data_IF_727093851014
#
_entry.id   IF_727093851014
#
_cell.length_a   1.000
_cell.length_b   1.000
_cell.length_c   1.000
_cell.angle_alpha   90.00
_cell.angle_beta   90.00
_cell.angle_gamma   90.00
#
_symmetry.space_group_name_H-M   'P 1'
#
loop_
_entity.id
_entity.type
_entity.pdbx_description
1 polymer ?
#
# COMPACT_ATOMS: atom_id res chain seq x y z
N UNK A 1 20.92 -29.34 -20.74
CA UNK A 1 20.79 -28.98 -19.83
C UNK A 1 19.48 -27.91 -19.35
N UNK A 2 18.49 -28.67 -18.36
CA UNK A 2 17.58 -28.09 -17.77
C UNK A 2 18.20 -27.43 -16.30
N UNK A 3 17.64 -26.12 -16.38
CA UNK A 3 18.09 -25.17 -15.49
C UNK A 3 16.76 -25.54 -14.17
N UNK A 4 16.68 -26.47 -13.25
CA UNK A 4 15.21 -26.49 -12.86
C UNK A 4 15.83 -25.22 -11.59
N UNK A 5 15.15 -23.85 -11.36
CA UNK A 5 15.71 -23.30 -10.80
C UNK A 5 13.95 -23.26 -10.06
N UNK A 6 13.84 -23.95 -7.87
CA UNK A 6 13.46 -23.95 -7.84
C UNK A 6 13.03 -22.80 -6.77
N UNK A 7 11.67 -22.51 -7.51
CA UNK A 7 10.93 -21.25 -7.20
C UNK A 7 10.57 -20.79 -6.06
N UNK A 8 11.29 -19.88 -4.86
CA UNK A 8 10.80 -18.92 -3.98
C UNK A 8 9.51 -18.42 -4.61
N UNK A 9 8.47 -18.80 -3.91
CA UNK A 9 7.62 -18.68 -3.91
C UNK A 9 6.44 -17.54 -2.94
N UNK A 10 7.60 -16.68 -2.69
CA UNK A 10 7.32 -15.71 -2.00
C UNK A 10 7.61 -14.13 -2.26
N UNK A 11 6.32 -13.39 -2.41
CA UNK A 11 6.34 -11.89 -3.08
C UNK A 11 5.86 -11.11 -1.93
N UNK A 12 6.73 -10.27 -2.25
CA UNK A 12 6.65 -8.43 -1.36
C UNK A 12 5.68 -7.69 -2.20
N UNK A 13 4.60 -7.37 -2.06
CA UNK A 13 3.64 -6.60 -2.86
C UNK A 13 4.12 -5.30 -1.95
N UNK A 14 4.18 -3.72 -2.20
CA UNK A 14 4.28 -2.71 -1.97
C UNK A 14 3.58 -1.47 -2.61
N UNK A 15 2.92 -0.70 -2.20
CA UNK A 15 1.83 0.53 -2.89
C UNK A 15 2.19 1.63 -1.61
N UNK A 16 2.25 2.96 -2.37
CA UNK A 16 2.49 3.83 -1.97
C UNK A 16 1.34 5.20 -2.79
N UNK A 17 0.58 6.02 -1.84
CA UNK A 17 -0.36 6.84 -2.55
C UNK A 17 0.50 8.23 -1.80
N UNK A 18 0.83 8.74 -2.59
CA UNK A 18 1.68 10.19 -3.46
C UNK A 18 0.71 11.55 -3.74
N UNK A 19 0.39 12.36 -2.50
CA UNK A 19 -0.62 13.48 -2.47
C UNK A 19 0.17 14.22 -3.70
N UNK A 20 -0.42 14.78 -4.70
CA UNK A 20 -0.48 15.68 -5.81
C UNK A 20 -1.00 16.83 -5.48
N UNK A 21 -0.36 17.92 -5.03
CA UNK A 21 -1.04 19.23 -4.58
C UNK A 21 -0.18 20.81 -5.51
N UNK A 22 -0.97 21.69 -5.65
CA UNK A 22 -0.11 23.27 -6.50
C UNK A 22 1.13 23.53 -5.14
N UNK A 23 1.57 24.68 -5.48
CA UNK A 23 2.38 24.96 -4.62
C UNK A 23 2.28 25.94 -3.70
N UNK A 24 1.30 26.25 -3.31
CA UNK A 24 0.24 26.78 -2.59
C UNK A 24 -0.37 26.05 -1.79
N UNK A 25 -0.19 24.71 -1.89
CA UNK A 25 -0.68 23.57 -1.26
C UNK A 25 -2.16 23.06 -1.63
N UNK A 26 -2.72 24.06 -2.43
CA UNK A 26 -4.25 23.91 -2.85
C UNK A 26 -3.75 22.38 -3.75
N UNK A 27 -5.46 21.74 -3.67
CA UNK A 27 -5.59 20.37 -4.86
C UNK A 27 -5.81 21.16 -6.03
N UNK A 28 -4.94 20.22 -7.12
CA UNK A 28 -5.13 20.04 -8.77
C UNK A 28 -6.91 20.07 -8.74
N UNK A 29 -7.35 20.96 -10.11
CA UNK A 29 -8.41 20.95 -10.30
C UNK A 29 -8.56 19.38 -11.06
N UNK A 30 -9.80 18.93 -11.40
CA UNK A 30 -10.02 17.72 -12.00
C UNK A 30 -9.49 17.24 -13.52
N UNK A 31 -9.24 18.14 -14.22
CA UNK A 31 -8.57 18.13 -15.76
C UNK A 31 -6.94 18.66 -15.32
N UNK A 32 -6.47 18.98 -14.52
CA UNK A 32 -5.12 19.45 -14.18
C UNK A 32 -4.36 17.86 -13.46
N UNK A 33 -5.49 17.44 -12.77
CA UNK A 33 -4.88 16.15 -12.11
C UNK A 33 -5.22 15.31 -13.22
N UNK A 34 -5.87 15.08 -14.08
CA UNK A 34 -6.28 13.89 -15.21
C UNK A 34 -4.76 14.26 -16.40
N UNK A 35 -4.31 15.36 -16.77
CA UNK A 35 -3.31 15.82 -17.52
C UNK A 35 -1.82 15.19 -16.42
N UNK A 36 -1.84 15.31 -15.25
CA UNK A 36 -0.75 15.02 -14.24
C UNK A 36 -0.92 13.15 -14.88
N UNK A 37 -2.01 12.93 -14.05
CA UNK A 37 -2.00 11.77 -14.34
C UNK A 37 -1.85 10.52 -15.54
N UNK A 38 -2.14 11.24 -16.61
CA UNK A 38 -1.77 10.68 -18.06
C UNK A 38 0.09 10.33 -18.05
N UNK A 39 0.54 11.99 -18.09
CA UNK A 39 1.99 12.33 -18.81
C UNK A 39 2.75 11.04 -17.27
N UNK A 40 2.00 11.02 -15.96
CA UNK A 40 2.74 10.18 -15.33
C UNK A 40 2.97 9.05 -16.00
N UNK A 41 1.45 8.40 -16.22
CA UNK A 41 1.39 6.50 -16.42
C UNK A 41 2.12 6.65 -18.10
N UNK A 42 2.06 7.38 -18.84
CA UNK A 42 3.09 7.03 -19.99
C UNK A 42 4.58 7.18 -20.22
N UNK A 43 4.93 7.69 -18.90
CA UNK A 43 6.26 8.06 -18.98
C UNK A 43 7.03 6.97 -17.69
N UNK A 44 5.79 5.92 -17.08
CA UNK A 44 5.63 4.57 -16.21
C UNK A 44 6.92 3.55 -16.31
N UNK A 45 7.63 2.83 -16.14
CA UNK A 45 8.22 1.87 -16.60
C UNK A 45 6.89 0.51 -16.41
N UNK A 46 7.20 -0.07 -17.23
CA UNK A 46 6.00 -1.21 -17.24
C UNK A 46 5.97 -2.02 -15.75
N UNK A 47 7.22 -2.05 -15.30
CA UNK A 47 7.18 -3.06 -14.20
C UNK A 47 6.17 -2.19 -13.13
N UNK A 48 5.79 -0.67 -13.13
CA UNK A 48 5.29 -0.18 -12.36
C UNK A 48 3.59 -0.04 -12.54
N UNK A 49 2.66 -0.41 -11.91
CA UNK A 49 1.75 0.14 -12.25
C UNK A 49 1.16 1.34 -11.17
N UNK A 50 0.18 2.27 -12.20
CA UNK A 50 -0.58 3.57 -11.66
C UNK A 50 -1.31 3.26 -11.49
N UNK A 51 -2.38 4.40 -10.04
CA UNK A 51 -3.60 4.01 -10.33
C UNK A 51 -4.03 5.51 -9.22
N UNK A 52 -5.16 5.95 -9.37
CA UNK A 52 -5.91 6.90 -8.17
C UNK A 52 -6.78 6.58 -7.53
N UNK A 53 -7.18 6.60 -6.91
CA UNK A 53 -8.46 6.72 -6.05
C UNK A 53 -9.64 7.65 -6.60
N UNK A 54 -10.39 7.72 -7.18
CA UNK A 54 -11.38 8.72 -7.85
C UNK A 54 -12.35 8.01 -6.35
N UNK A 55 -12.85 8.44 -5.35
CA UNK A 55 -13.83 8.43 -4.40
C UNK A 55 -14.75 8.89 -5.10
N UNK A 56 -15.73 8.13 -5.64
CA UNK A 56 -16.76 8.49 -6.29
C UNK A 56 -17.85 10.69 -5.55
N UNK A 57 -17.59 11.15 -6.90
CA UNK A 57 -17.74 12.54 -6.57
C UNK A 57 -16.75 13.47 -6.22
N UNK A 58 -15.37 12.99 -6.03
CA UNK A 58 -14.13 13.87 -5.92
C UNK A 58 -13.19 13.55 -6.81
N UNK A 59 -12.48 14.75 -7.21
CA UNK A 59 -11.04 14.68 -7.71
C UNK A 59 -10.33 14.43 -6.89
N UNK A 60 -9.41 12.82 -7.43
CA UNK A 60 -8.33 12.28 -6.76
C UNK A 60 -7.38 13.32 -6.29
N UNK A 61 -6.36 12.91 -4.85
CA UNK A 61 -5.78 13.90 -4.54
C UNK A 61 -4.43 13.22 -4.53
N UNK A 62 -4.38 11.97 -4.82
CA UNK A 62 -3.38 10.97 -4.55
C UNK A 62 -3.41 10.34 -5.88
N UNK A 63 -1.72 10.00 -6.29
CA UNK A 63 -1.51 8.75 -7.32
C UNK A 63 -1.00 7.82 -6.22
N UNK A 64 -1.32 6.62 -6.71
CA UNK A 64 -0.86 5.47 -6.05
C UNK A 64 0.04 4.70 -7.44
N UNK A 65 1.07 4.29 -6.82
CA UNK A 65 2.38 3.83 -7.05
C UNK A 65 2.63 1.94 -6.45
N UNK A 66 2.50 1.02 -7.32
CA UNK A 66 2.76 -0.10 -7.20
C UNK A 66 3.38 -0.99 -8.17
N UNK A 67 4.38 -2.29 -7.44
CA UNK A 67 4.77 -3.28 -8.71
C UNK A 67 3.45 -3.60 -9.73
N UNK A 68 3.56 -4.11 -10.74
CA UNK A 68 2.37 -4.67 -11.42
C UNK A 68 2.65 -6.08 -10.90
N UNK A 69 3.79 -6.35 -10.45
CA UNK A 69 3.78 -7.94 -9.74
C UNK A 69 4.57 -8.22 -8.55
N UNK A 70 4.42 -8.77 -7.51
CA UNK A 70 4.77 -8.95 -6.49
C UNK A 70 6.47 -9.19 -6.41
N UNK A 71 7.55 -8.59 -6.00
CA UNK A 71 9.13 -8.50 -6.20
C UNK A 71 9.82 -9.29 -4.85
N UNK A 72 10.59 -10.15 -5.28
CA UNK A 72 11.15 -11.09 -4.33
C UNK A 72 11.93 -10.72 -3.05
N UNK A 73 12.63 -9.17 -3.32
CA UNK A 73 13.56 -8.59 -2.32
C UNK A 73 12.81 -7.10 -1.78
N UNK A 74 13.24 -7.04 -0.90
CA UNK A 74 13.80 -5.52 -0.18
C UNK A 74 13.92 -4.37 -1.41
N UNK A 75 15.22 -4.89 -1.73
CA UNK A 75 16.02 -4.56 -2.73
C UNK A 75 15.27 -3.60 -4.54
N UNK A 76 14.65 -4.84 -4.64
CA UNK A 76 13.61 -4.76 -5.89
C UNK A 76 12.70 -3.31 -5.58
N UNK A 77 12.15 -3.65 -4.02
CA UNK A 77 11.11 -2.78 -4.25
C UNK A 77 11.17 -1.33 -3.76
N UNK A 78 12.63 -1.22 -3.20
CA UNK A 78 13.38 0.19 -3.19
C UNK A 78 13.61 0.74 -4.95
N UNK A 79 14.22 -0.40 -5.35
CA UNK A 79 14.83 0.23 -6.97
C UNK A 79 13.44 0.43 -7.55
N UNK A 80 12.03 -0.15 -8.03
CA UNK A 80 11.16 0.07 -8.51
C UNK A 80 10.50 1.50 -7.74
N UNK A 81 10.50 1.68 -6.09
CA UNK A 81 9.80 3.31 -6.14
C UNK A 81 10.50 4.03 -6.17
N UNK A 82 11.86 4.16 -6.10
CA UNK A 82 12.90 5.46 -6.99
C UNK A 82 12.85 5.13 -8.16
N UNK A 83 12.51 4.50 -9.23
CA UNK A 83 12.14 4.57 -10.28
C UNK A 83 11.19 5.34 -10.26
N UNK A 84 9.92 5.07 -9.96
CA UNK A 84 8.84 5.49 -9.71
C UNK A 84 8.29 7.03 -9.42
N UNK A 85 9.09 7.10 -8.06
CA UNK A 85 9.32 8.57 -7.82
C UNK A 85 10.19 9.96 -8.47
N UNK A 86 10.81 9.26 -9.38
CA UNK A 86 11.73 10.02 -10.05
C UNK A 86 10.62 10.29 -11.80
N UNK A 87 10.45 9.61 -12.00
CA UNK A 87 8.94 9.86 -13.02
C UNK A 87 7.78 10.62 -12.37
N UNK A 88 7.81 10.61 -10.85
CA UNK A 88 6.95 11.64 -10.56
C UNK A 88 7.82 13.01 -10.60
N UNK A 89 8.52 13.15 -9.95
CA UNK A 89 9.33 14.62 -9.61
C UNK A 89 9.58 14.99 -10.89
N UNK A 90 9.65 14.42 -11.80
CA UNK A 90 9.79 15.07 -13.42
C UNK A 90 8.62 15.59 -14.28
N UNK A 91 7.21 14.82 -13.73
CA UNK A 91 6.32 15.08 -14.38
C UNK A 91 5.84 16.80 -13.39
N UNK A 92 6.29 16.41 -12.26
CA UNK A 92 5.31 17.59 -10.91
C UNK A 92 6.27 18.79 -11.18
N UNK A 93 7.53 18.41 -12.01
CA UNK A 93 8.62 20.04 -11.88
C UNK A 93 8.07 20.49 -13.39
N UNK A 94 7.86 19.94 -14.34
CA UNK A 94 7.13 20.22 -15.64
C UNK A 94 5.80 21.05 -15.80
N UNK A 95 5.10 20.48 -14.66
CA UNK A 95 3.85 20.84 -14.02
C UNK A 95 3.57 22.30 -13.45
N UNK A 96 4.96 22.19 -12.65
CA UNK A 96 4.86 23.11 -11.91
C UNK A 96 4.17 22.79 -10.20
N UNK A 97 3.66 21.86 -10.12
CA UNK A 97 3.26 20.96 -9.12
C UNK A 97 4.09 20.53 -7.80
N UNK A 98 3.71 20.10 -6.69
CA UNK A 98 4.60 19.58 -5.25
C UNK A 98 3.99 18.00 -5.00
N UNK A 99 4.50 17.16 -4.48
CA UNK A 99 4.58 15.98 -4.18
C UNK A 99 4.50 15.91 -2.74
N UNK A 100 3.47 15.15 -2.10
CA UNK A 100 3.19 16.03 -0.77
C UNK A 100 3.40 14.24 0.15
N UNK A 101 4.57 14.28 0.84
CA UNK A 101 5.37 13.04 1.30
C UNK A 101 5.03 13.96 2.98
N UNK A 102 4.99 14.93 3.14
CA UNK A 102 5.64 15.79 3.86
C UNK A 102 4.66 17.24 4.59
N UNK A 103 3.73 17.49 4.43
CA UNK A 103 3.02 18.71 4.44
C UNK A 103 1.57 18.48 4.42
N UNK A 104 0.50 18.90 5.81
CA UNK A 104 -0.93 18.62 6.08
C UNK A 104 -1.69 18.21 5.25
N UNK A 105 -1.70 17.63 4.14
CA UNK A 105 -2.55 16.88 3.14
C UNK A 105 -2.88 16.00 3.95
N UNK A 106 -4.46 15.68 3.54
CA UNK A 106 -5.10 14.56 3.80
C UNK A 106 -4.35 12.92 3.65
N UNK A 107 -3.49 12.65 4.53
CA UNK A 107 -1.92 11.59 4.04
C UNK A 107 -1.78 10.64 3.02
N UNK A 108 -1.14 10.44 2.38
CA UNK A 108 -0.74 9.32 1.56
C UNK A 108 -0.43 8.31 2.26
N UNK A 109 -0.39 7.07 2.16
CA UNK A 109 -0.02 5.68 2.98
C UNK A 109 1.04 5.17 2.04
N UNK A 110 1.75 4.30 2.61
CA UNK A 110 3.16 2.93 2.61
C UNK A 110 1.76 1.95 2.80
N UNK A 111 1.40 0.88 1.55
CA UNK A 111 1.14 -0.48 2.56
C UNK A 111 1.87 -1.67 1.46
N UNK A 112 2.15 -2.83 2.46
CA UNK A 112 3.13 -3.73 2.27
C UNK A 112 2.41 -4.93 2.22
N UNK A 113 2.44 -6.22 1.82
CA UNK A 113 1.62 -7.10 1.16
C UNK A 113 2.35 -7.54 1.68
N UNK A 114 2.59 -8.72 2.29
CA UNK A 114 4.12 -10.02 2.29
C UNK A 114 3.09 -11.47 2.12
N UNK A 115 3.48 -12.58 1.48
CA UNK A 115 3.11 -13.91 1.28
C UNK A 115 3.39 -14.13 2.26
N UNK A 116 2.67 -15.30 3.17
CA UNK A 116 3.05 -15.99 4.23
C UNK A 116 3.97 -16.65 4.30
N UNK A 117 5.08 -17.39 5.16
CA UNK A 117 5.71 -18.48 5.18
C UNK A 117 5.17 -19.56 4.99
N UNK A 118 5.62 -20.57 3.97
CA UNK A 118 5.32 -22.09 4.12
C UNK A 118 6.79 -22.32 4.63
N UNK A 119 6.16 -23.20 6.28
CA UNK A 119 7.61 -23.82 6.71
C UNK A 119 7.22 -25.73 6.26
N UNK A 120 8.32 -26.52 5.72
CA UNK A 120 7.99 -27.68 6.11
C UNK A 120 8.44 -28.06 7.39
N UNK A 121 7.50 -28.75 7.32
CA UNK A 121 7.09 -29.70 8.61
C UNK A 121 8.52 -30.32 8.63
N UNK A 122 8.71 -31.53 10.23
CA UNK A 122 9.06 -32.55 10.48
C UNK A 122 8.81 -33.62 9.84
N UNK A 123 8.01 -33.78 9.54
CA UNK A 123 7.48 -34.93 8.22
C UNK A 123 7.27 -34.55 7.23
N UNK A 124 7.80 -33.65 6.58
CA UNK A 124 8.42 -33.26 4.84
C UNK A 124 6.82 -32.33 4.69
N UNK A 125 5.87 -32.67 5.29
CA UNK A 125 5.11 -31.97 5.23
C UNK A 125 4.98 -30.17 4.83
N UNK A 126 4.52 -29.88 3.91
CA UNK A 126 4.36 -28.14 3.29
C UNK A 126 3.31 -28.08 4.47
N UNK A 127 3.76 -26.99 5.64
CA UNK A 127 2.14 -26.10 6.08
C UNK A 127 2.71 -24.82 5.88
N UNK A 128 1.67 -23.93 5.54
CA UNK A 128 1.48 -22.60 5.81
C UNK A 128 1.42 -22.15 6.91
N UNK A 129 2.75 -21.37 7.23
CA UNK A 129 2.25 -20.61 8.87
C UNK A 129 0.76 -19.80 8.81
N UNK A 130 0.06 -19.96 10.43
CA UNK A 130 -1.47 -19.84 10.32
C UNK A 130 -1.59 -18.32 10.45
N UNK A 131 -2.11 -17.42 9.41
CA UNK A 131 -2.06 -16.12 9.09
C UNK A 131 -2.87 -15.51 10.46
N UNK A 132 -3.58 -15.90 11.47
CA UNK A 132 -3.46 -15.50 12.66
C UNK A 132 -2.02 -15.15 13.33
N UNK A 133 -1.73 -16.57 13.47
CA UNK A 133 -0.36 -16.44 14.52
C UNK A 133 0.75 -14.98 14.30
N UNK A 134 0.54 -14.77 12.53
CA UNK A 134 1.50 -13.71 11.86
C UNK A 134 0.70 -12.21 12.06
N UNK A 135 -0.25 -12.30 12.05
CA UNK A 135 -1.20 -11.08 12.48
C UNK A 135 -1.25 -10.56 13.60
N UNK A 136 -1.80 -11.18 14.81
CA UNK A 136 -0.74 -11.41 15.97
C UNK A 136 0.61 -10.76 16.46
N UNK A 137 1.38 -11.38 16.14
CA UNK A 137 2.74 -10.73 16.22
C UNK A 137 3.09 -9.33 15.28
N UNK A 138 2.26 -9.08 14.14
CA UNK A 138 2.83 -7.80 13.54
C UNK A 138 1.91 -7.00 14.31
N UNK A 139 0.89 -7.25 14.53
CA UNK A 139 -0.04 -6.15 15.48
C UNK A 139 0.67 -5.59 16.87
N UNK A 140 1.74 -6.35 17.40
CA UNK A 140 2.28 -6.67 18.68
C UNK A 140 3.49 -5.24 18.26
N UNK A 141 3.58 -5.35 16.95
CA UNK A 141 4.78 -4.16 16.12
C UNK A 141 4.11 -3.01 16.25
N UNK A 142 3.11 -3.22 16.08
CA UNK A 142 2.10 -1.64 15.32
C UNK A 142 2.21 -0.39 15.95
N UNK A 143 2.67 -0.16 17.14
CA UNK A 143 3.01 1.31 17.46
C UNK A 143 4.64 1.22 17.25
N UNK A 144 5.44 0.46 16.96
CA UNK A 144 6.77 0.68 17.25
C UNK A 144 6.97 0.96 15.22
N UNK A 145 6.32 0.46 14.24
CA UNK A 145 6.25 0.95 12.94
C UNK A 145 5.74 2.29 12.90
N UNK A 146 4.97 2.28 13.87
CA UNK A 146 4.12 4.22 13.92
C UNK A 146 4.49 4.81 14.45
N UNK A 147 5.59 4.81 15.29
CA UNK A 147 6.77 5.78 16.10
C UNK A 147 7.76 5.82 14.92
N UNK A 148 8.17 5.18 14.05
CA UNK A 148 9.25 4.97 12.99
C UNK A 148 9.06 6.09 12.39
N UNK A 149 7.41 5.38 11.18
CA UNK A 149 6.80 5.79 9.55
C UNK A 149 6.40 7.06 10.09
N UNK A 150 5.84 7.42 10.88
CA UNK A 150 4.70 8.14 11.46
C UNK A 150 4.89 9.56 11.18
N UNK A 151 3.72 10.23 10.57
CA UNK A 151 4.10 11.61 10.41
C UNK A 151 3.65 13.04 10.93
N UNK A 152 4.22 13.10 12.38
CA UNK A 152 3.63 14.03 13.47
C UNK A 152 3.38 15.22 12.99
N UNK A 153 2.35 15.95 13.49
CA UNK A 153 2.28 17.64 13.52
C UNK A 153 1.86 17.92 14.65
N UNK A 154 1.29 19.21 15.04
CA UNK A 154 1.79 20.73 15.84
C UNK A 154 0.48 19.76 16.95
N UNK A 155 -0.34 18.77 16.15
CA UNK A 155 -1.30 18.56 17.23
C UNK A 155 -1.61 16.83 17.98
N UNK A 156 -0.83 16.08 16.92
CA UNK A 156 -0.29 14.52 16.89
C UNK A 156 0.88 14.39 16.94
N UNK A 157 1.37 13.52 17.93
CA UNK A 157 3.10 13.50 18.42
C UNK A 157 3.25 12.35 17.65
N UNK A 158 2.32 11.06 16.56
CA UNK A 158 2.48 9.96 16.13
C UNK A 158 2.64 9.98 14.74
N UNK A 159 1.06 10.50 14.71
CA UNK A 159 0.45 10.42 12.91
C UNK A 159 -0.74 10.79 13.07
N UNK A 160 -0.81 12.09 12.32
CA UNK A 160 -1.82 12.78 12.09
C UNK A 160 -3.11 12.14 11.47
N UNK A 161 -2.17 11.13 10.64
CA UNK A 161 -3.18 9.86 9.24
C UNK A 161 -4.05 9.35 10.34
N UNK A 162 -3.32 7.95 10.96
CA UNK A 162 -4.09 7.47 11.88
C UNK A 162 -5.49 8.12 12.80
N UNK A 163 -5.07 9.42 13.44
CA UNK A 163 -6.22 10.42 14.03
C UNK A 163 -7.17 11.08 13.25
N UNK A 164 -6.66 10.62 11.87
CA UNK A 164 -8.06 11.07 11.24
C UNK A 164 -9.12 9.71 11.17
N UNK A 165 -8.60 8.47 10.73
CA UNK A 165 -9.64 7.09 11.05
C UNK A 165 -10.03 6.98 12.78
N UNK A 166 -9.65 7.32 13.15
CA UNK A 166 -10.09 7.45 14.91
C UNK A 166 -11.35 8.30 14.78
N UNK A 167 -11.21 9.67 14.35
CA UNK A 167 -12.99 10.37 13.88
C UNK A 167 -13.52 10.03 12.98
N UNK A 168 -13.09 9.41 11.92
CA UNK A 168 -14.11 9.12 11.22
C UNK A 168 -15.03 7.40 11.30
N UNK A 169 -14.04 6.21 12.23
CA UNK A 169 -14.90 5.76 12.59
C UNK A 169 -14.63 5.86 13.95
N UNK A 170 -15.84 6.22 14.88
CA UNK A 170 -15.71 6.66 16.53
C UNK A 170 -16.22 5.25 16.90
N UNK A 171 -15.97 3.82 16.08
CA UNK A 171 -16.12 2.55 16.91
C UNK A 171 -15.03 1.89 16.56
N UNK A 172 -13.62 2.10 16.65
CA UNK A 172 -12.55 1.46 16.25
C UNK A 172 -12.02 0.05 17.01
N UNK A 173 -13.08 -1.42 15.98
CA UNK A 173 -13.07 -2.31 15.85
C UNK A 173 -14.40 -2.16 14.86
N UNK A 174 -14.34 -2.52 13.44
CA UNK A 174 -15.00 -3.03 12.28
C UNK A 174 -15.19 -4.49 12.60
N UNK A 175 -15.84 -4.96 13.66
CA UNK A 175 -15.37 -6.54 13.70
C UNK A 175 -15.48 -7.33 12.50
N UNK A 176 -14.45 -7.69 11.84
CA UNK A 176 -13.72 -8.75 10.62
C UNK A 176 -14.71 -9.92 11.40
N UNK A 177 -15.73 -10.85 10.63
CA UNK A 177 -15.92 -11.92 10.95
C UNK A 177 -14.80 -12.81 10.29
N UNK A 178 -14.11 -13.61 10.90
CA UNK A 178 -13.42 -14.94 10.50
C UNK A 178 -13.77 -15.93 10.28
N UNK A 179 -14.21 -16.70 9.30
CA UNK A 179 -14.85 -17.72 8.99
C UNK A 179 -13.53 -18.30 8.15
N UNK A 180 -13.48 -20.00 8.93
CA UNK A 180 -12.87 -20.89 8.26
C UNK A 180 -13.97 -22.00 7.48
N UNK A 181 -13.31 -21.52 6.00
CA UNK A 181 -14.50 -22.16 5.30
C UNK A 181 -13.84 -23.09 3.87
N UNK A 182 -14.82 -24.06 3.30
CA UNK A 182 -14.12 -24.88 2.38
C UNK A 182 -14.49 -23.96 0.97
N UNK A 183 -13.96 -23.98 -0.17
CA UNK A 183 -14.03 -23.61 -1.35
C UNK A 183 -14.58 -24.81 -2.48
N UNK A 184 -14.81 -24.32 -3.47
CA UNK A 184 -15.15 -25.40 -4.55
C UNK A 184 -14.80 -26.40 -4.70
N UNK A 185 -13.24 -26.27 -4.69
CA UNK A 185 -12.17 -27.26 -4.50
C UNK A 185 -11.95 -28.23 -3.17
N UNK A 186 -12.61 -27.69 -2.26
CA UNK A 186 -12.65 -28.82 -1.01
C UNK A 186 -11.51 -28.04 -0.40
N UNK A 187 -10.80 -26.89 -0.75
CA UNK A 187 -9.74 -26.08 0.18
C UNK A 187 -10.30 -25.52 1.25
N UNK A 188 -9.39 -25.75 2.59
CA UNK A 188 -9.29 -24.53 3.49
C UNK A 188 -9.24 -23.66 2.96
N UNK A 189 -10.15 -21.99 3.54
CA UNK A 189 -10.27 -20.64 2.85
C UNK A 189 -10.83 -20.16 4.00
N UNK A 190 -9.97 -19.10 4.59
CA UNK A 190 -10.00 -18.07 5.21
C UNK A 190 -11.27 -16.78 5.05
N UNK A 191 -12.38 -16.73 4.88
CA UNK A 191 -13.32 -16.08 4.29
C UNK A 191 -13.14 -14.56 5.75
N UNK A 192 -12.54 -13.58 5.25
CA UNK A 192 -13.00 -12.56 6.14
C UNK A 192 -14.27 -11.29 5.76
N UNK A 193 -15.59 -11.71 6.01
CA UNK A 193 -16.27 -10.61 5.76
C UNK A 193 -16.09 -9.61 7.07
N UNK A 194 -16.25 -8.28 6.35
CA UNK A 194 -16.17 -6.54 6.50
C UNK A 194 -17.45 -6.25 6.45
N UNK A 195 -18.40 -6.19 7.95
CA UNK A 195 -19.58 -5.81 7.48
C UNK A 195 -19.64 -4.31 7.18
N UNK A 196 -19.75 -4.05 5.72
CA UNK A 196 -19.97 -1.88 5.89
C UNK A 196 -21.23 -1.59 5.71
N UNK A 197 -21.57 -0.78 6.82
CA UNK A 197 -22.88 -0.32 7.97
C UNK A 197 -22.76 1.11 7.31
#
# INVERSE_FOLDING_TARGET
MAVRVRRSRRGIGFEAEVPVVKPDGSFLEPAEFRDFYDRVRERMPYDICVSSEEQTGRTPDRIELKPCTPVRTVEDAVRLWSEGVRVLEEVAEEMRVALGLGADVRGGSVHVTLDLPVKKDDDDRMRRADPLDVLVHMKAWEPDIIAAAGTPDRRYKGSYRLATYWSVEPHGVTPVEVALTRDRDNRRVWVFRVPFY
#
